data_IF_001858132354
#
_entry.id   IF_001858132354
#
_cell.length_a   1.000
_cell.length_b   1.000
_cell.length_c   1.000
_cell.angle_alpha   90.00
_cell.angle_beta   90.00
_cell.angle_gamma   90.00
#
_symmetry.space_group_name_H-M   'P 1'
#
loop_
_entity.id
_entity.type
_entity.pdbx_description
1 polymer ?
#
# COMPACT_ATOMS: atom_id res chain seq x y z
N UNK A 1 -7.65 -8.65 -0.09
CA UNK A 1 -6.82 -8.23 -0.57
C UNK A 1 -5.53 -8.79 -0.57
N UNK A 2 -4.97 -9.20 0.10
CA UNK A 2 -3.49 -9.89 0.12
C UNK A 2 -3.45 -11.07 -1.22
N UNK A 3 -4.46 -12.11 -0.59
CA UNK A 3 -4.36 -13.24 -1.41
C UNK A 3 -4.78 -12.68 -2.97
N UNK A 4 -5.47 -11.62 -3.57
CA UNK A 4 -5.40 -11.31 -4.61
C UNK A 4 -4.47 -10.59 -5.11
N UNK A 5 -3.18 -10.01 -4.18
CA UNK A 5 -2.11 -9.45 -4.74
C UNK A 5 -1.31 -10.59 -4.95
N UNK A 6 -1.29 -11.66 -4.19
CA UNK A 6 0.21 -12.54 -4.09
C UNK A 6 -0.47 -13.35 -5.21
N UNK A 7 -1.51 -13.50 -5.93
CA UNK A 7 -2.16 -14.13 -7.01
C UNK A 7 -1.38 -13.59 -8.53
N UNK A 8 -1.75 -12.18 -8.10
CA UNK A 8 -1.15 -11.10 -9.00
C UNK A 8 -0.04 -11.18 -9.07
N UNK A 9 0.97 -11.22 -8.28
CA UNK A 9 2.12 -11.40 -8.40
C UNK A 9 2.83 -12.67 -8.14
N UNK A 10 2.37 -13.82 -8.90
CA UNK A 10 2.96 -14.93 -8.45
C UNK A 10 4.05 -15.27 -9.30
N UNK A 11 4.70 -14.28 -10.16
CA UNK A 11 5.91 -14.67 -11.06
C UNK A 11 7.27 -14.52 -10.01
N UNK A 12 6.79 -13.67 -8.88
CA UNK A 12 7.93 -12.94 -8.51
C UNK A 12 8.01 -13.92 -6.85
N UNK A 13 9.65 -14.36 -7.04
CA UNK A 13 10.24 -15.47 -5.69
C UNK A 13 9.46 -14.71 -4.31
N UNK A 14 8.97 -15.31 -3.41
CA UNK A 14 8.64 -15.35 -2.07
C UNK A 14 9.66 -15.39 -1.12
N UNK A 15 10.21 -14.27 0.05
CA UNK A 15 11.08 -14.28 0.74
C UNK A 15 10.40 -14.10 2.38
N UNK A 16 11.49 -14.03 3.33
CA UNK A 16 10.85 -13.80 4.60
C UNK A 16 10.39 -12.78 5.28
N UNK A 17 9.40 -12.87 5.93
CA UNK A 17 8.68 -11.45 6.38
C UNK A 17 9.86 -10.48 6.98
N UNK A 18 9.44 -9.52 6.60
CA UNK A 18 9.75 -7.79 7.89
C UNK A 18 8.66 -7.51 8.65
N UNK A 19 9.04 -7.47 10.07
CA UNK A 19 8.34 -7.37 10.93
C UNK A 19 7.14 -7.72 10.72
N UNK A 20 5.70 -6.86 10.86
CA UNK A 20 4.29 -7.31 10.60
C UNK A 20 4.18 -7.39 9.60
N UNK A 21 4.97 -7.29 8.77
CA UNK A 21 4.96 -7.73 6.97
C UNK A 21 4.40 -9.10 6.46
N UNK A 22 3.89 -10.12 6.03
CA UNK A 22 3.98 -11.19 5.65
C UNK A 22 3.90 -11.51 3.89
N UNK A 23 3.78 -10.40 3.50
CA UNK A 23 3.95 -10.64 2.06
C UNK A 23 5.15 -10.02 1.39
N UNK A 24 6.15 -10.84 0.97
CA UNK A 24 7.49 -9.76 0.76
C UNK A 24 8.35 -11.27 -0.60
N UNK A 25 8.94 -10.13 -1.13
CA UNK A 25 9.36 -10.61 -2.08
C UNK A 25 11.10 -10.39 -2.65
N UNK A 26 11.79 -11.42 -3.11
CA UNK A 26 13.03 -11.43 -3.92
C UNK A 26 13.01 -10.57 -5.38
N UNK A 27 13.39 -9.42 -5.20
CA UNK A 27 13.38 -9.17 -6.92
C UNK A 27 14.85 -8.56 -7.28
N UNK A 28 15.71 -9.52 -6.10
CA UNK A 28 17.38 -9.94 -7.07
C UNK A 28 17.44 -9.83 -8.31
N UNK A 29 17.58 -9.12 -9.63
CA UNK A 29 17.82 -9.91 -10.87
C UNK A 29 16.55 -9.53 -11.70
N UNK A 30 15.70 -9.00 -11.04
CA UNK A 30 14.29 -7.97 -11.42
C UNK A 30 15.13 -6.78 -12.28
N UNK A 31 14.75 -6.18 -13.79
CA UNK A 31 15.54 -4.84 -14.04
C UNK A 31 13.86 -4.25 -14.13
N UNK A 32 12.87 -4.77 -13.99
CA UNK A 32 11.46 -4.12 -14.01
C UNK A 32 10.84 -4.76 -13.32
N UNK A 33 10.35 -4.22 -12.55
CA UNK A 33 9.10 -4.88 -11.41
C UNK A 33 8.02 -4.35 -11.75
N UNK A 34 6.90 -5.01 -11.59
CA UNK A 34 5.21 -4.75 -12.45
C UNK A 34 4.47 -4.96 -11.04
N UNK A 35 3.63 -4.26 -10.29
CA UNK A 35 3.08 -4.63 -9.20
C UNK A 35 1.22 -4.18 -9.88
N UNK A 36 0.77 -4.81 -8.82
CA UNK A 36 -1.03 -3.98 -8.73
C UNK A 36 -0.95 -2.73 -8.53
N UNK A 37 -1.90 -1.62 -9.15
CA UNK A 37 -2.31 -0.90 -8.42
C UNK A 37 -3.47 -1.32 -7.54
N UNK A 38 -3.78 -0.32 -6.25
CA UNK A 38 -4.55 -0.12 -5.31
C UNK A 38 -5.22 1.12 -5.20
N UNK A 39 -6.54 1.08 -5.12
CA UNK A 39 -7.09 1.77 -4.99
C UNK A 39 -8.03 1.99 -3.56
N UNK A 40 -7.90 3.05 -2.76
CA UNK A 40 -9.16 3.18 -1.80
C UNK A 40 -10.08 3.61 -2.01
N UNK A 41 -11.42 3.21 -1.95
CA UNK A 41 -12.90 3.27 -1.87
C UNK A 41 -13.23 3.84 -0.82
N UNK A 42 -13.47 5.09 -0.81
CA UNK A 42 -14.67 5.84 0.08
C UNK A 42 -15.99 5.68 -0.21
N UNK A 43 -16.79 6.29 0.97
CA UNK A 43 -18.35 6.91 0.62
C UNK A 43 -18.50 8.04 -0.13
N UNK A 44 -19.39 8.30 -1.07
CA UNK A 44 -19.77 9.53 -1.84
C UNK A 44 -18.77 8.99 -3.10
N UNK A 45 -18.21 7.80 -3.69
CA UNK A 45 -17.88 7.22 -4.93
C UNK A 45 -16.10 8.19 -4.78
N UNK A 46 -15.95 8.17 -3.86
CA UNK A 46 -14.22 8.51 -4.22
C UNK A 46 -13.39 7.60 -4.40
N UNK A 47 -12.53 7.44 -5.17
CA UNK A 47 -11.75 6.71 -4.90
C UNK A 47 -10.01 7.14 -5.24
N UNK A 48 -9.17 6.74 -4.19
CA UNK A 48 -8.07 7.41 -3.95
C UNK A 48 -6.43 6.11 -4.31
N UNK A 49 -6.27 6.51 -5.25
CA UNK A 49 -4.98 6.02 -5.94
C UNK A 49 -3.89 5.61 -5.17
N UNK A 50 -3.73 4.53 -4.21
CA UNK A 50 -2.25 4.16 -3.51
C UNK A 50 -1.15 4.58 -4.43
N UNK A 51 -0.16 5.41 -4.29
CA UNK A 51 1.08 5.73 -5.18
C UNK A 51 2.09 4.30 -4.82
N UNK A 52 2.68 3.95 -6.00
CA UNK A 52 3.77 2.91 -5.93
C UNK A 52 4.65 2.76 -4.56
N UNK A 53 5.01 4.13 -4.41
CA UNK A 53 5.71 4.15 -3.06
C UNK A 53 5.30 3.52 -1.70
N UNK A 54 3.85 4.03 -1.49
CA UNK A 54 2.72 3.52 -0.47
C UNK A 54 2.15 2.12 -0.76
N UNK A 55 2.73 1.35 -1.69
CA UNK A 55 2.73 -0.35 -1.81
C UNK A 55 3.17 -1.06 -1.14
N UNK A 56 5.09 -0.76 -1.48
CA UNK A 56 5.78 -1.74 -1.22
C UNK A 56 7.00 -0.96 -0.56
N UNK A 57 7.18 -1.38 0.46
CA UNK A 57 8.92 -1.08 1.15
C UNK A 57 9.65 -1.69 1.42
N UNK A 58 10.84 -1.70 0.97
CA UNK A 58 12.15 -2.22 1.22
C UNK A 58 13.39 -2.00 2.05
N UNK A 59 13.45 -3.44 2.57
CA UNK A 59 14.94 -3.22 3.07
C UNK A 59 16.23 -3.53 2.26
N UNK A 60 16.02 -4.15 1.43
CA UNK A 60 16.72 -4.28 0.76
C UNK A 60 15.84 -4.89 -0.98
N UNK A 61 17.04 -5.54 -1.91
CA UNK A 61 16.44 -5.98 -3.33
C UNK A 61 15.49 -7.19 -2.92
N UNK A 62 16.63 -8.22 -1.98
CA UNK A 62 16.17 -9.35 -1.68
C UNK A 62 15.05 -9.07 -0.81
N UNK A 63 14.70 -8.12 -0.42
CA UNK A 63 13.35 -8.55 0.87
C UNK A 63 12.72 -7.18 0.69
N UNK A 64 11.54 -6.96 -0.12
CA UNK A 64 10.66 -6.02 -0.60
C UNK A 64 9.41 -6.77 -0.17
N UNK A 65 8.09 -6.29 0.91
CA UNK A 65 7.13 -6.26 0.76
C UNK A 65 6.23 -5.79 0.49
N UNK A 66 4.82 -5.92 0.55
CA UNK A 66 3.50 -5.30 0.92
C UNK A 66 3.60 -4.52 1.98
N UNK A 67 3.44 -3.62 1.45
CA UNK A 67 3.05 -2.51 2.83
C UNK A 67 1.55 -2.52 3.68
N UNK A 68 0.93 -3.58 3.51
CA UNK A 68 -0.18 -3.32 4.77
C UNK A 68 -0.10 -5.15 5.24
N UNK A 69 -0.02 -4.37 6.62
CA UNK A 69 -0.71 -5.68 7.54
C UNK A 69 -1.76 -5.85 8.01
N UNK A 70 -1.98 -7.52 8.43
CA UNK A 70 -2.98 -7.81 8.82
C UNK A 70 -3.95 -7.16 10.13
N UNK A 71 -4.87 -6.97 10.15
CA UNK A 71 -5.19 -6.26 11.70
C UNK A 71 -5.79 -7.52 12.30
N UNK A 72 -5.67 -8.05 13.97
CA UNK A 72 -5.92 -9.61 14.28
C UNK A 72 -7.46 -9.65 14.21
N UNK A 73 -8.23 -9.02 14.86
CA UNK A 73 -9.65 -8.78 14.41
C UNK A 73 -10.45 -7.93 12.79
N UNK A 74 -11.13 -8.75 12.13
CA UNK A 74 -11.37 -7.99 10.44
C UNK A 74 -11.98 -6.81 10.91
N UNK A 75 -12.72 -7.15 12.23
CA UNK A 75 -14.08 -6.00 12.72
C UNK A 75 -13.06 -4.69 13.41
N UNK A 76 -11.75 -4.50 13.67
CA UNK A 76 -10.82 -3.65 13.75
C UNK A 76 -10.95 -2.03 12.75
N UNK A 77 -10.66 -1.47 13.24
CA UNK A 77 -10.32 0.15 11.98
C UNK A 77 -9.62 -0.90 11.47
N UNK A 78 -9.50 0.22 10.15
CA UNK A 78 -8.51 -0.07 9.34
C UNK A 78 -7.64 0.95 9.37
N UNK A 79 -6.35 1.00 9.04
CA UNK A 79 -5.67 2.44 9.49
C UNK A 79 -4.85 2.62 8.20
N UNK A 80 -5.02 3.93 7.83
CA UNK A 80 -4.13 3.99 6.26
C UNK A 80 -3.00 4.93 6.90
N UNK A 81 -1.94 4.28 7.30
CA UNK A 81 -0.57 4.47 7.73
C UNK A 81 -0.03 6.03 6.55
N UNK A 82 1.14 6.20 6.86
CA UNK A 82 2.37 6.94 6.35
C UNK A 82 2.51 6.76 5.30
N UNK A 83 2.99 5.37 5.25
CA UNK A 83 3.15 5.09 3.45
C UNK A 83 1.88 5.05 2.28
N UNK A 84 0.75 4.97 2.58
CA UNK A 84 -0.37 5.02 2.19
C UNK A 84 -0.88 6.53 1.47
N UNK A 85 -0.19 7.48 2.75
CA UNK A 85 -0.65 8.51 2.24
C UNK A 85 0.36 9.96 1.88
N UNK A 86 2.02 9.19 1.27
CA UNK A 86 2.96 9.95 0.77
C UNK A 86 2.40 10.11 -0.46
N UNK A 87 2.58 10.69 -1.30
CA UNK A 87 2.54 11.69 -2.27
C UNK A 87 1.28 12.52 -2.50
N UNK A 88 0.66 12.13 -1.31
CA UNK A 88 -1.01 13.04 -1.23
C UNK A 88 -0.90 13.86 -0.53
N UNK A 89 -1.61 14.82 -0.76
CA UNK A 89 -1.73 15.88 0.11
C UNK A 89 -3.37 15.89 0.81
N UNK A 90 -3.27 15.53 1.85
CA UNK A 90 -4.54 15.14 2.93
C UNK A 90 -5.23 16.64 3.52
N UNK A 91 -6.45 17.25 3.04
CA UNK A 91 -6.67 18.25 3.82
C UNK A 91 -7.97 17.84 4.83
N UNK A 92 -7.93 18.18 5.84
CA UNK A 92 -8.85 17.88 7.01
C UNK A 92 -9.81 19.56 7.19
N UNK A 93 -11.27 19.18 6.40
CA UNK A 93 -12.44 20.16 6.97
C UNK A 93 -12.97 19.88 8.04
N UNK A 94 -12.53 20.34 9.04
CA UNK A 94 -13.42 20.21 10.79
C UNK A 94 -14.69 20.50 10.45
N UNK A 95 -14.66 21.88 9.41
CA UNK A 95 -16.42 22.49 9.84
C UNK A 95 -17.17 21.42 9.08
N UNK A 96 -16.97 21.08 8.38
CA UNK A 96 -17.64 20.99 7.25
C UNK A 96 -17.70 18.56 7.58
N UNK A 97 -16.64 18.43 8.17
CA UNK A 97 -16.39 16.87 8.72
C UNK A 97 -16.24 16.01 7.60
N UNK A 98 -15.37 16.51 6.34
CA UNK A 98 -14.52 16.13 5.40
C UNK A 98 -13.53 15.71 5.24
N UNK A 99 -12.83 15.10 4.63
CA UNK A 99 -11.26 14.48 4.22
C UNK A 99 -11.02 14.82 2.99
N UNK A 100 -9.86 15.38 2.54
CA UNK A 100 -9.56 15.67 0.70
C UNK A 100 -8.57 15.33 0.60
N UNK A 101 -8.02 14.63 -0.11
CA UNK A 101 -7.03 13.77 -0.96
C UNK A 101 -6.80 14.48 -2.24
N UNK A 102 -5.70 14.99 -2.27
CA UNK A 102 -4.93 15.43 -3.46
C UNK A 102 -3.47 14.53 -3.63
N UNK A 103 -3.55 13.90 -4.97
CA UNK A 103 -1.94 13.43 -5.59
C UNK A 103 -0.96 14.28 -6.14
N UNK A 104 -0.09 13.85 -6.00
CA UNK A 104 1.40 14.92 -6.69
C UNK A 104 1.79 15.68 -5.44
N UNK A 105 1.41 15.34 -4.37
CA UNK A 105 2.52 16.42 -3.26
C UNK A 105 3.74 15.92 -2.56
N UNK A 106 4.83 16.86 -2.78
CA UNK A 106 6.13 16.79 -2.80
C UNK A 106 6.55 16.37 -4.04
N UNK A 107 7.13 17.11 -5.03
CA UNK A 107 7.71 16.95 -6.18
C UNK A 107 9.70 17.36 -6.19
#
# INVERSE_FOLDING_TARGET
>A
MRTAFQKLTSEYPSTEPLSMLDTCYNFRGYEDVTIPSIGLHFGGGVEVDVHPSGILIGASTEQVCLAFASNEDIKDVAIIGTMQQQTHKVVYDLPNARIGFSPGACS
#
